data_IF_139127937668
#
_entry.id   IF_139127937668
#
_cell.length_a   1.000
_cell.length_b   1.000
_cell.length_c   1.000
_cell.angle_alpha   90.00
_cell.angle_beta   90.00
_cell.angle_gamma   90.00
#
_symmetry.space_group_name_H-M   'P 1'
#
loop_
_entity.id
_entity.type
_entity.pdbx_description
1 polymer ?
#
# COMPACT_ATOMS: atom_id res chain seq x y z
N UNK A 1 -8.13 -9.26 -2.51
CA UNK A 1 -9.70 -9.04 -3.13
C UNK A 1 -10.46 -8.39 -4.56
N UNK A 2 -9.38 -7.14 -4.78
CA UNK A 2 -9.72 -7.02 -6.08
C UNK A 2 -9.11 -7.33 -6.71
N UNK A 3 -8.16 -8.30 -7.03
CA UNK A 3 -7.41 -9.20 -8.17
C UNK A 3 -7.96 -9.68 -8.33
N UNK A 4 -9.26 -10.64 -7.26
CA UNK A 4 -9.80 -11.52 -8.10
C UNK A 4 -10.78 -11.43 -9.36
N UNK A 5 -11.24 -9.88 -9.39
CA UNK A 5 -11.86 -9.67 -9.89
C UNK A 5 -11.08 -8.99 -11.37
N UNK A 6 -10.18 -8.40 -11.24
CA UNK A 6 -9.38 -8.51 -11.95
C UNK A 6 -8.65 -9.31 -13.28
N UNK A 7 -8.65 -10.81 -12.25
CA UNK A 7 -8.47 -11.74 -12.41
C UNK A 7 -9.60 -12.95 -13.26
N UNK A 8 -10.82 -12.04 -13.55
CA UNK A 8 -12.08 -12.76 -13.80
C UNK A 8 -12.51 -13.95 -13.47
N UNK A 9 -11.93 -14.22 -11.92
CA UNK A 9 -12.80 -15.43 -11.11
C UNK A 9 -13.85 -15.68 -10.59
N UNK A 10 -14.35 -14.13 -9.88
CA UNK A 10 -15.56 -14.27 -9.65
C UNK A 10 -16.83 -13.65 -11.12
N UNK A 11 -17.57 -14.79 -11.04
CA UNK A 11 -18.81 -14.42 -12.31
C UNK A 11 -20.11 -13.25 -11.69
N UNK A 12 -20.70 -12.40 -12.57
CA UNK A 12 -21.62 -11.67 -12.06
C UNK A 12 -22.53 -12.68 -11.52
N UNK A 13 -23.66 -12.23 -10.75
CA UNK A 13 -23.43 -11.10 -9.77
C UNK A 13 -22.73 -10.46 -8.95
N UNK A 14 -22.04 -11.79 -8.18
CA UNK A 14 -20.97 -11.10 -6.90
C UNK A 14 -20.04 -10.69 -7.17
N UNK A 15 -19.12 -10.43 -8.65
CA UNK A 15 -17.88 -9.74 -8.94
C UNK A 15 -18.04 -7.99 -8.49
N UNK A 16 -19.75 -7.61 -8.45
CA UNK A 16 -20.49 -6.14 -7.94
C UNK A 16 -19.53 -5.81 -6.66
N UNK A 17 -19.31 -6.73 -5.71
CA UNK A 17 -18.87 -6.64 -4.77
C UNK A 17 -17.64 -6.69 -4.25
N UNK A 18 -16.64 -6.94 -5.48
CA UNK A 18 -14.85 -6.64 -5.47
C UNK A 18 -14.94 -4.80 -6.47
N UNK A 19 -15.96 -4.49 -7.03
CA UNK A 19 -15.92 -3.48 -7.57
C UNK A 19 -15.68 -2.09 -6.71
N UNK A 20 -15.28 -1.52 -7.66
CA UNK A 20 -15.09 0.34 -6.54
C UNK A 20 -16.57 1.14 -7.22
N UNK A 21 -17.23 1.85 -5.99
CA UNK A 21 -16.82 1.89 -4.75
C UNK A 21 -17.12 0.91 -3.91
N UNK A 22 -18.27 -0.43 -3.90
CA UNK A 22 -18.61 -1.05 -3.08
C UNK A 22 -17.81 -1.80 -2.38
N UNK A 23 -16.31 -2.66 -2.94
CA UNK A 23 -15.39 -2.78 -2.47
C UNK A 23 -15.00 -2.12 -1.30
N UNK A 24 -15.08 -0.80 -0.76
CA UNK A 24 -14.95 -0.22 0.20
C UNK A 24 -15.86 -0.24 1.44
N UNK A 25 -16.55 -1.19 1.20
CA UNK A 25 -18.03 -1.07 2.45
C UNK A 25 -17.25 -2.63 3.04
N UNK A 26 -17.22 -3.31 1.71
CA UNK A 26 -16.50 -4.75 2.36
C UNK A 26 -15.97 -5.12 2.72
N UNK A 27 -14.42 -4.58 2.05
CA UNK A 27 -13.29 -4.28 3.01
C UNK A 27 -13.74 -3.85 4.71
N UNK A 28 -14.27 -2.40 4.40
CA UNK A 28 -14.68 -2.00 5.81
C UNK A 28 -15.31 -3.16 6.85
N UNK A 29 -16.47 -3.83 6.27
CA UNK A 29 -16.91 -4.58 7.02
C UNK A 29 -16.20 -5.99 7.90
N UNK A 30 -15.53 -5.99 6.71
CA UNK A 30 -14.28 -7.41 7.06
C UNK A 30 -13.54 -6.64 8.12
N UNK A 31 -12.79 -5.83 8.21
CA UNK A 31 -11.79 -5.27 9.00
C UNK A 31 -12.41 -4.54 10.23
N UNK A 32 -14.17 -4.41 10.26
CA UNK A 32 -14.39 -3.82 11.14
C UNK A 32 -15.31 -5.08 12.15
N UNK A 33 -15.37 -6.36 11.45
CA UNK A 33 -15.44 -7.95 12.25
C UNK A 33 -13.96 -8.76 12.93
N UNK A 34 -13.13 -8.13 12.04
CA UNK A 34 -11.47 -8.35 12.62
C UNK A 34 -11.44 -7.93 13.87
N UNK A 35 -11.70 -6.70 13.57
CA UNK A 35 -11.71 -5.48 15.16
C UNK A 35 -12.36 -5.98 15.92
N UNK A 36 -13.52 -6.24 15.95
CA UNK A 36 -14.33 -6.76 17.36
C UNK A 36 -13.80 -7.75 17.61
N UNK A 37 -14.07 -9.29 16.77
CA UNK A 37 -13.14 -10.45 16.82
C UNK A 37 -11.72 -10.15 17.64
N UNK A 38 -10.91 -9.40 17.48
CA UNK A 38 -9.70 -8.97 18.20
C UNK A 38 -9.95 -8.65 19.53
N UNK A 39 -10.82 -7.90 19.69
CA UNK A 39 -11.08 -7.27 20.65
C UNK A 39 -12.15 -8.11 21.94
N UNK A 40 -12.89 -8.89 21.34
CA UNK A 40 -13.29 -10.26 22.12
C UNK A 40 -12.38 -11.27 22.71
N UNK A 41 -11.18 -11.10 21.95
CA UNK A 41 -10.48 -12.52 21.94
C UNK A 41 -9.73 -12.00 23.12
N UNK A 42 -9.20 -10.89 22.99
CA UNK A 42 -8.08 -9.72 24.06
C UNK A 42 -8.79 -10.09 25.38
N UNK A 43 -9.98 -9.50 25.68
CA UNK A 43 -10.38 -9.89 26.44
C UNK A 43 -10.90 -11.17 27.79
N UNK A 44 -10.28 -12.56 26.30
CA UNK A 44 -10.71 -13.46 27.00
C UNK A 44 -9.80 -14.13 27.50
N UNK A 45 -8.71 -14.21 26.69
CA UNK A 45 -7.18 -14.38 26.77
C UNK A 45 -5.88 -13.85 27.47
N UNK A 46 -6.25 -13.66 28.41
CA UNK A 46 -5.10 -12.07 28.95
C UNK A 46 -5.23 -11.29 28.55
N UNK A 47 -4.27 -10.19 28.90
CA UNK A 47 -3.51 -8.81 28.05
C UNK A 47 -2.68 -9.32 26.88
N UNK A 48 -2.58 -9.91 25.86
CA UNK A 48 -2.06 -9.56 24.67
C UNK A 48 -2.90 -8.11 23.95
N UNK A 49 -1.71 -7.64 23.90
CA UNK A 49 -2.06 -6.24 22.79
C UNK A 49 -2.70 -6.39 22.02
N UNK A 50 -4.24 -5.92 21.66
CA UNK A 50 -5.21 -5.89 20.76
C UNK A 50 -4.60 -5.93 19.48
N UNK A 51 -3.83 -4.60 19.37
CA UNK A 51 -3.44 -4.74 18.18
C UNK A 51 -2.29 -5.60 17.58
N UNK A 52 -1.88 -6.64 18.18
CA UNK A 52 -1.18 -7.62 17.56
C UNK A 52 -2.04 -8.87 17.29
N UNK A 53 -3.44 -8.81 17.76
CA UNK A 53 -3.87 -10.33 17.22
C UNK A 53 -5.03 -9.62 16.16
N UNK A 54 -5.29 -8.18 16.37
CA UNK A 54 -6.21 -7.37 15.26
C UNK A 54 -5.07 -7.42 13.69
N UNK A 55 -3.48 -6.96 13.64
CA UNK A 55 -2.20 -7.49 12.62
C UNK A 55 -2.64 -8.46 12.42
N UNK A 56 -2.62 -9.60 13.29
CA UNK A 56 -2.28 -11.21 12.80
C UNK A 56 -3.74 -11.38 11.84
N UNK A 57 -4.88 -11.14 12.13
CA UNK A 57 -5.81 -12.05 11.76
C UNK A 57 -5.90 -10.54 10.27
N UNK A 58 -4.95 -9.69 10.17
CA UNK A 58 -5.28 -8.91 8.84
C UNK A 58 -4.11 -9.49 7.79
N UNK A 59 -3.23 -10.03 8.18
CA UNK A 59 -1.64 -11.18 7.84
C UNK A 59 -2.31 -12.44 7.19
N UNK A 60 -3.25 -13.08 8.14
CA UNK A 60 -4.33 -14.40 7.99
C UNK A 60 -5.04 -13.91 7.05
N UNK A 61 -5.57 -12.94 6.88
CA UNK A 61 -6.87 -12.88 5.52
C UNK A 61 -5.94 -12.55 4.54
N UNK A 62 -4.95 -11.78 4.56
CA UNK A 62 -4.40 -11.60 3.40
C UNK A 62 -3.64 -12.30 2.70
N UNK A 63 -2.99 -14.01 3.34
CA UNK A 63 -2.34 -14.60 2.97
C UNK A 63 -3.33 -15.84 2.70
N UNK A 64 -4.80 -16.05 3.51
CA UNK A 64 -6.12 -16.90 2.96
C UNK A 64 -6.18 -16.05 1.19
N UNK A 65 -6.21 -15.26 1.42
CA UNK A 65 -6.47 -15.02 -0.44
C UNK A 65 -5.64 -15.17 -1.33
N UNK A 66 -4.26 -14.72 -1.10
CA UNK A 66 -3.12 -14.52 -1.80
C UNK A 66 -2.99 -17.02 -2.07
N UNK A 67 -2.72 -17.35 -1.25
CA UNK A 67 -3.28 -18.81 -1.46
C UNK A 67 -4.36 -19.14 -2.22
N UNK A 68 -5.67 -18.70 -2.11
CA UNK A 68 -6.47 -18.88 -2.90
C UNK A 68 -6.60 -18.14 -4.45
N UNK A 69 -5.94 -17.35 -4.48
CA UNK A 69 -5.12 -16.66 -5.69
C UNK A 69 -4.82 -17.37 -6.88
N UNK A 70 -3.36 -18.26 -5.92
CA UNK A 70 -2.54 -18.90 -6.45
C UNK A 70 -3.24 -20.27 -6.51
N UNK A 71 -4.14 -20.60 -5.84
CA UNK A 71 -4.65 -21.99 -6.35
C UNK A 71 -5.40 -21.80 -7.42
N UNK A 72 -5.96 -20.83 -7.92
CA UNK A 72 -6.97 -20.47 -9.17
C UNK A 72 -6.42 -19.98 -10.69
N UNK A 73 -5.25 -19.18 -10.15
CA UNK A 73 -4.37 -18.56 -11.29
C UNK A 73 -3.39 -18.84 -11.43
N UNK A 74 -2.74 -19.42 -12.57
CA UNK A 74 -1.32 -19.48 -13.05
C UNK A 74 -0.06 -17.83 -12.77
N UNK A 75 0.97 -17.85 -12.33
CA UNK A 75 1.71 -17.10 -11.92
C UNK A 75 2.05 -16.99 -13.69
N UNK A 76 2.15 -15.20 -14.20
CA UNK A 76 2.34 -15.26 -15.46
C UNK A 76 3.99 -14.93 -15.66
N UNK A 77 4.09 -13.70 -14.76
CA UNK A 77 5.07 -13.04 -14.50
C UNK A 77 6.00 -12.46 -13.24
N UNK A 78 6.79 -13.21 -12.95
CA UNK A 78 7.05 -13.53 -11.46
C UNK A 78 8.30 -12.86 -10.99
N UNK A 79 8.85 -12.42 -12.34
CA UNK A 79 9.76 -11.49 -12.23
C UNK A 79 9.44 -9.96 -11.69
N UNK A 80 8.15 -9.63 -12.47
CA UNK A 80 8.15 -8.31 -12.29
C UNK A 80 7.82 -8.41 -10.49
N UNK A 81 7.59 -9.12 -9.52
CA UNK A 81 7.55 -8.62 -8.43
C UNK A 81 8.85 -8.41 -7.65
N UNK A 82 9.58 -9.44 -8.46
CA UNK A 82 11.70 -8.95 -7.58
C UNK A 82 11.81 -7.20 -8.35
N UNK A 83 11.58 -6.90 -9.66
CA UNK A 83 11.61 -5.50 -9.94
C UNK A 83 10.98 -4.63 -9.48
N UNK A 84 9.84 -4.59 -9.26
CA UNK A 84 9.16 -3.63 -8.43
C UNK A 84 9.55 -3.66 -6.83
N UNK A 85 9.69 -4.94 -5.84
CA UNK A 85 10.80 -4.83 -4.96
C UNK A 85 11.82 -4.58 -4.85
N UNK A 86 12.69 -4.80 -5.87
CA UNK A 86 13.74 -4.00 -6.12
C UNK A 86 13.81 -2.46 -6.12
N UNK A 87 13.35 -2.19 -7.32
CA UNK A 87 13.30 -0.57 -7.24
C UNK A 87 12.87 -0.11 -6.17
N UNK A 88 11.54 -0.13 -5.61
CA UNK A 88 11.21 0.11 -4.29
C UNK A 88 12.45 0.57 -3.42
N UNK A 89 12.64 -0.87 -3.45
CA UNK A 89 13.80 -0.74 -1.90
C UNK A 89 14.84 0.19 -2.50
N UNK A 90 15.40 -0.03 -3.66
CA UNK A 90 16.81 1.13 -4.13
C UNK A 90 16.34 2.00 -3.66
N UNK A 91 14.81 3.08 -4.22
CA UNK A 91 14.97 4.12 -3.83
C UNK A 91 14.85 4.85 -2.62
N UNK A 92 14.05 3.74 -1.61
CA UNK A 92 13.87 4.01 -0.59
C UNK A 92 14.80 4.00 0.81
N UNK A 93 15.83 2.96 -0.07
CA UNK A 93 17.66 3.13 0.77
C UNK A 93 18.20 4.63 0.04
N UNK A 94 17.92 4.41 -1.45
CA UNK A 94 18.88 6.42 -1.69
C UNK A 94 18.27 7.07 -0.99
N UNK A 95 16.95 7.56 -0.87
CA UNK A 95 16.66 8.56 -0.04
C UNK A 95 16.98 8.76 1.76
N UNK A 96 17.01 7.09 2.35
CA UNK A 96 17.46 7.35 3.32
C UNK A 96 18.73 7.64 4.05
N UNK A 97 19.64 7.14 2.85
CA UNK A 97 21.07 7.18 3.09
C UNK A 97 21.40 9.01 2.70
N UNK A 98 20.37 9.54 1.87
CA UNK A 98 20.96 11.11 1.51
C UNK A 98 19.90 11.73 2.99
N UNK A 99 19.12 11.47 3.20
CA UNK A 99 18.16 12.00 4.58
C UNK A 99 19.12 11.80 5.87
N UNK A 100 19.81 10.73 6.25
CA UNK A 100 20.73 10.71 7.57
C UNK A 100 21.96 10.96 7.15
N UNK A 101 22.77 11.10 5.84
CA UNK A 101 23.77 12.39 5.31
C UNK A 101 23.40 13.57 6.02
N UNK A 102 22.17 14.34 5.69
CA UNK A 102 21.76 15.38 6.03
C UNK A 102 21.33 16.02 7.37
N UNK A 103 21.03 14.51 8.08
CA UNK A 103 20.14 14.95 9.22
C UNK A 103 19.07 15.31 8.97
N UNK A 104 18.50 15.01 8.23
CA UNK A 104 16.83 15.19 8.31
C UNK A 104 16.26 13.81 8.77
N UNK A 105 15.17 13.89 10.14
CA UNK A 105 15.56 12.62 11.02
C UNK A 105 13.85 12.57 10.39
N UNK A 106 12.77 13.35 10.20
CA UNK A 106 11.76 12.66 9.46
C UNK A 106 12.04 11.61 8.74
N UNK A 107 12.70 11.69 7.89
CA UNK A 107 12.74 10.53 6.61
C UNK A 107 13.58 9.12 7.15
N UNK A 108 13.84 9.34 8.34
CA UNK A 108 14.74 8.58 9.09
C UNK A 108 13.89 7.27 10.20
N UNK A 109 13.05 8.00 10.62
CA UNK A 109 11.79 7.33 11.79
C UNK A 109 10.92 5.97 10.83
N UNK A 110 10.84 5.21 11.42
CA UNK A 110 10.65 3.81 11.05
C UNK A 110 9.38 4.35 10.29
N UNK A 111 8.37 4.26 10.59
CA UNK A 111 6.99 4.49 10.48
C UNK A 111 6.94 5.66 9.21
N UNK A 112 7.70 6.12 9.21
CA UNK A 112 7.83 7.76 7.81
C UNK A 112 9.08 6.59 6.82
N UNK A 113 9.55 5.91 7.04
CA UNK A 113 10.28 5.18 6.24
C UNK A 113 9.33 4.48 5.66
N UNK A 114 8.52 3.74 6.27
CA UNK A 114 7.34 2.67 5.72
C UNK A 114 6.62 3.27 4.85
N UNK A 115 6.26 4.69 5.59
CA UNK A 115 5.36 5.26 4.62
C UNK A 115 6.04 5.15 3.13
N UNK A 116 6.90 5.54 3.17
CA UNK A 116 7.83 6.37 1.81
C UNK A 116 7.63 5.11 0.95
N UNK A 117 8.88 3.87 2.01
CA UNK A 117 8.51 2.76 1.25
C UNK A 117 7.42 2.51 0.27
N UNK A 118 6.44 1.93 0.96
CA UNK A 118 5.03 1.60 0.57
C UNK A 118 4.66 2.66 -0.98
N UNK A 119 4.88 4.42 -0.74
CA UNK A 119 4.30 4.95 -1.88
C UNK A 119 6.07 4.89 -3.39
N UNK A 120 6.81 4.44 -2.56
CA UNK A 120 7.78 3.77 -3.87
C UNK A 120 7.77 2.19 -4.31
N UNK A 121 7.32 1.66 -3.69
CA UNK A 121 6.49 0.53 -4.31
C UNK A 121 5.51 0.71 -5.27
N UNK A 122 4.73 1.37 -4.93
CA UNK A 122 3.31 1.76 -5.76
C UNK A 122 3.86 2.80 -7.24
N UNK A 123 4.92 3.47 -6.94
CA UNK A 123 5.54 4.65 -8.05
C UNK A 123 5.84 3.13 -8.79
N UNK A 124 6.69 2.19 -8.60
CA UNK A 124 8.06 1.03 -9.33
C UNK A 124 6.96 0.04 -9.91
N UNK A 125 5.63 -0.03 -9.21
CA UNK A 125 4.48 -0.93 -9.74
C UNK A 125 3.75 -0.47 -11.22
N UNK A 126 3.92 1.55 -11.17
CA UNK A 126 3.07 1.98 -12.58
C UNK A 126 4.58 2.26 -13.40
N UNK A 127 5.66 2.37 -12.78
CA UNK A 127 6.46 2.42 -13.66
C UNK A 127 7.20 1.25 -14.62
N UNK A 128 6.55 -0.22 -13.73
CA UNK A 128 7.19 -1.34 -14.62
C UNK A 128 5.86 -1.41 -15.19
N UNK A 129 4.71 -1.40 -14.91
CA UNK A 129 3.18 -1.47 -15.89
C UNK A 129 3.36 -0.42 -16.99
N UNK A 130 3.39 0.46 -16.88
CA UNK A 130 3.43 1.62 -17.70
C UNK A 130 4.36 1.46 -18.88
N UNK A 131 5.93 1.51 -18.72
CA UNK A 131 6.78 1.46 -19.61
C UNK A 131 7.25 0.18 -20.32
N UNK A 132 6.96 -0.55 -19.04
CA UNK A 132 7.45 -2.30 -20.36
C UNK A 132 6.19 -3.40 -20.16
N UNK A 133 4.87 -3.48 -19.43
CA UNK A 133 4.02 -3.87 -19.58
C UNK A 133 2.25 -3.40 -20.54
N UNK A 134 2.64 -1.91 -20.71
CA UNK A 134 1.74 -1.38 -21.66
C UNK A 134 0.28 -1.00 -20.78
N UNK A 135 0.28 -0.99 -19.31
CA UNK A 135 -0.77 -0.49 -18.65
C UNK A 135 -0.85 1.41 -18.63
N UNK A 136 -1.93 1.48 -18.81
CA UNK A 136 -2.39 3.06 -18.28
C UNK A 136 -2.26 3.58 -17.32
N UNK A 137 -1.99 4.63 -16.55
CA UNK A 137 -2.06 5.49 -15.42
C UNK A 137 -3.97 6.02 -15.83
N UNK A 138 -4.52 5.77 -14.61
CA UNK A 138 -5.52 6.59 -14.56
C UNK A 138 -5.87 7.89 -14.02
N UNK A 139 -4.74 8.12 -13.35
CA UNK A 139 -5.02 9.47 -11.83
C UNK A 139 -4.36 10.79 -13.23
N UNK A 140 -5.54 11.28 -12.71
CA UNK A 140 -5.46 12.81 -13.98
C UNK A 140 -3.90 13.78 -14.08
N UNK A 141 -3.35 13.72 -13.16
CA UNK A 141 -1.96 14.32 -12.83
C UNK A 141 -0.55 13.36 -12.72
N UNK A 142 -0.68 11.97 -12.35
CA UNK A 142 0.46 11.45 -12.99
C UNK A 142 0.18 11.12 -14.26
N UNK A 143 -0.95 10.72 -15.19
CA UNK A 143 -1.03 10.50 -16.53
C UNK A 143 -0.83 11.76 -17.17
N UNK A 144 -0.82 12.68 -16.92
CA UNK A 144 -0.33 14.02 -17.80
C UNK A 144 1.20 14.38 -17.47
N UNK A 145 1.77 14.00 -16.07
CA UNK A 145 3.49 13.87 -16.29
C UNK A 145 4.10 12.83 -17.04
N UNK A 146 3.38 11.66 -17.03
CA UNK A 146 3.73 10.66 -18.01
C UNK A 146 3.66 11.49 -19.28
N UNK A 147 2.50 11.34 -19.74
CA UNK A 147 2.53 12.00 -21.10
C UNK A 147 3.23 13.13 -21.81
N UNK A 148 4.01 14.01 -20.82
CA UNK A 148 5.02 15.14 -20.82
C UNK A 148 6.23 14.32 -20.94
N UNK A 149 6.33 13.33 -19.76
CA UNK A 149 7.62 12.95 -19.89
C UNK A 149 7.63 11.59 -20.92
N UNK A 150 6.99 11.45 -21.21
CA UNK A 150 7.22 9.81 -21.84
C UNK A 150 7.64 8.58 -21.44
N UNK A 151 7.46 8.82 -20.07
CA UNK A 151 7.71 7.87 -18.61
C UNK A 151 6.99 7.82 -17.06
N UNK A 152 6.86 6.53 -17.11
CA UNK A 152 6.41 6.94 -15.59
C UNK A 152 7.19 6.72 -14.50
N UNK A 153 8.46 6.60 -15.08
CA UNK A 153 9.85 6.93 -14.48
C UNK A 153 9.92 8.69 -12.97
N UNK A 154 9.05 9.18 -13.65
CA UNK A 154 8.51 10.80 -13.03
C UNK A 154 7.22 10.52 -11.86
N UNK A 155 7.05 9.29 -11.75
CA UNK A 155 6.32 9.42 -10.68
C UNK A 155 6.76 9.05 -9.15
N UNK A 156 8.38 8.53 -9.20
CA UNK A 156 9.27 8.77 -8.24
C UNK A 156 9.08 10.29 -7.19
N UNK A 157 10.17 11.08 -8.36
CA UNK A 157 10.15 12.67 -7.79
C UNK A 157 8.97 13.25 -7.46
N UNK A 158 7.60 12.91 -8.07
CA UNK A 158 6.24 13.41 -7.78
C UNK A 158 6.03 12.66 -6.28
N UNK A 159 6.07 11.64 -6.46
CA UNK A 159 5.68 11.25 -5.00
C UNK A 159 6.42 11.49 -3.50
N UNK A 160 7.91 11.67 -4.33
CA UNK A 160 8.81 11.96 -3.26
C UNK A 160 8.40 13.71 -2.68
N UNK A 161 7.98 14.53 -4.03
CA UNK A 161 7.69 16.04 -3.55
C UNK A 161 6.41 15.98 -2.31
N UNK A 162 5.25 15.22 -2.90
CA UNK A 162 4.24 15.22 -2.28
C UNK A 162 4.78 14.69 -0.53
N UNK A 163 5.06 13.34 -0.37
CA UNK A 163 5.40 12.54 0.86
C UNK A 163 6.16 13.29 1.82
N UNK A 164 7.67 13.89 0.99
CA UNK A 164 8.12 14.81 2.04
C UNK A 164 7.71 15.77 2.84
N UNK A 165 7.21 16.67 1.93
CA UNK A 165 6.03 17.91 2.97
C UNK A 165 5.48 17.52 3.61
N UNK A 166 4.66 16.53 3.51
CA UNK A 166 3.43 16.03 3.96
C UNK A 166 3.77 15.03 5.62
N UNK A 167 4.92 14.70 5.20
CA UNK A 167 5.39 13.79 6.65
C UNK A 167 5.97 14.63 7.59
N UNK A 168 6.78 15.73 6.94
CA UNK A 168 7.53 16.79 7.79
C UNK A 168 5.98 17.74 8.50
N UNK A 169 5.19 17.85 8.28
CA UNK A 169 3.98 18.64 8.43
C UNK A 169 3.38 17.86 9.84
N UNK A 170 2.90 16.89 9.30
CA UNK A 170 2.92 15.94 10.32
C UNK A 170 3.36 15.77 11.36
N UNK A 171 4.84 15.66 11.20
CA UNK A 171 5.70 15.71 12.54
C UNK A 171 6.02 16.88 12.68
N UNK A 172 5.63 17.70 12.60
CA UNK A 172 5.41 18.99 13.73
C UNK A 172 4.82 19.79 13.82
N UNK A 173 3.67 18.87 13.82
CA UNK A 173 2.08 19.83 14.19
C UNK A 173 1.38 19.33 15.06
N UNK A 174 1.80 18.04 14.94
CA UNK A 174 0.94 17.24 16.06
C UNK A 174 1.85 16.86 16.99
N UNK A 175 2.21 17.50 18.02
CA UNK A 175 3.05 16.96 18.85
C UNK A 175 2.91 17.42 20.66
N UNK A 176 1.69 18.32 20.41
CA UNK A 176 1.90 19.39 21.80
C UNK A 176 1.26 18.39 22.93
N UNK A 177 0.09 17.61 22.56
CA UNK A 177 -0.38 16.03 23.48
C UNK A 177 -0.49 14.86 23.03
N UNK A 178 -1.13 14.50 24.02
CA UNK A 178 -1.26 12.98 23.87
C UNK A 178 -2.82 12.31 22.79
N UNK A 179 -3.37 13.31 22.68
CA UNK A 179 -4.37 12.76 21.47
C UNK A 179 -4.24 13.34 20.15
N UNK A 180 -3.33 14.71 20.26
CA UNK A 180 -2.23 15.03 18.90
C UNK A 180 -1.62 13.52 18.44
N UNK A 181 -0.63 13.21 19.43
CA UNK A 181 0.13 11.87 19.08
C UNK A 181 -0.30 11.10 18.45
N UNK A 182 -1.72 10.56 19.21
CA UNK A 182 -2.47 9.27 18.69
C UNK A 182 -3.22 9.70 16.99
N UNK A 183 -3.55 11.31 16.88
CA UNK A 183 -4.02 11.65 15.34
C UNK A 183 -2.73 11.27 14.48
N UNK A 184 -1.80 11.76 14.76
CA UNK A 184 -0.59 11.89 14.22
C UNK A 184 -0.27 10.30 13.63
N UNK A 185 -0.15 9.75 14.62
CA UNK A 185 -0.13 7.79 14.00
C UNK A 185 -1.07 7.45 13.90
N UNK A 186 -2.47 7.54 13.86
CA UNK A 186 -3.25 7.37 12.94
C UNK A 186 -3.64 8.03 11.25
N UNK A 187 -3.19 9.30 11.20
CA UNK A 187 -3.15 9.46 9.93
C UNK A 187 -2.03 9.04 8.99
N UNK A 188 -0.73 8.97 9.62
CA UNK A 188 0.29 8.01 8.80
C UNK A 188 0.13 6.47 8.91
N UNK A 189 -0.51 5.68 9.47
CA UNK A 189 -1.52 4.83 9.12
C UNK A 189 -2.48 4.62 8.00
N UNK A 190 -2.98 5.82 8.31
CA UNK A 190 -3.57 5.99 6.86
C UNK A 190 -3.11 6.23 5.25
N UNK A 191 -1.74 6.73 5.78
CA UNK A 191 -1.15 7.50 4.46
C UNK A 191 -0.12 6.22 4.08
N UNK A 192 0.43 5.42 4.78
CA UNK A 192 1.01 3.99 4.80
C UNK A 192 -0.15 2.92 3.81
N UNK A 193 -1.83 3.27 4.10
CA UNK A 193 -2.54 1.91 3.88
C UNK A 193 -2.41 2.69 2.12
N UNK A 194 -2.84 3.74 2.09
CA UNK A 194 -3.10 4.49 0.42
C UNK A 194 -2.04 4.43 -0.34
N UNK A 195 -0.51 3.88 0.04
CA UNK A 195 0.73 3.52 -0.78
C UNK A 195 0.19 2.44 -1.09
N UNK A 196 0.34 1.41 -0.01
CA UNK A 196 0.29 -0.06 0.03
C UNK A 196 -1.02 -1.12 -1.00
N UNK A 197 -1.57 -0.48 -0.28
CA UNK A 197 -3.44 -0.28 -1.34
C UNK A 197 -2.83 -0.92 -2.87
N UNK A 198 -2.83 0.26 -3.28
CA UNK A 198 -2.62 -0.03 -5.17
C UNK A 198 -1.01 -0.56 -5.42
N UNK A 199 0.02 -0.44 -4.32
CA UNK A 199 1.22 -1.02 -4.84
C UNK A 199 1.29 -2.74 -4.68
N UNK A 200 0.37 -3.51 -4.10
CA UNK A 200 -0.02 -4.23 -3.62
C UNK A 200 -0.97 -5.32 -4.79
N UNK A 201 -2.44 -4.29 -5.04
CA UNK A 201 -2.85 -4.50 -6.45
C UNK A 201 -1.99 -4.35 -7.33
N UNK A 202 -1.38 -3.72 -7.88
CA UNK A 202 -0.55 -3.09 -8.71
C UNK A 202 0.49 -4.58 -8.95
N UNK A 203 1.28 -4.76 -7.96
CA UNK A 203 2.02 -5.95 -8.05
C UNK A 203 1.43 -6.78 -8.80
N UNK A 204 0.69 -7.64 -7.47
CA UNK A 204 -0.48 -9.06 -7.85
C UNK A 204 -0.78 -8.92 -9.22
N UNK A 205 -1.79 -8.27 -9.53
CA UNK A 205 -2.36 -8.31 -11.32
C UNK A 205 -1.17 -8.60 -12.10
N UNK A 206 -0.06 -7.54 -12.07
CA UNK A 206 0.65 -7.65 -12.97
C UNK A 206 1.76 -9.05 -12.88
N UNK A 207 1.50 -9.59 -11.92
CA UNK A 207 2.90 -11.09 -11.79
C UNK A 207 1.42 -12.42 -12.47
N UNK A 208 0.24 -12.45 -11.68
CA UNK A 208 -0.46 -13.04 -12.99
C UNK A 208 -1.01 -12.46 -14.28
N UNK A 209 -0.38 -11.17 -14.56
CA UNK A 209 -1.12 -11.09 -15.96
C UNK A 209 -2.09 -10.31 -16.53
N UNK A 210 -2.58 -9.60 -15.56
CA UNK A 210 -4.48 -9.07 -15.50
C UNK A 210 -4.09 -7.68 -15.00
#
# INVERSE_FOLDING_TARGET
MRVYEDAGIIQYPFNLLLITPIIYFVVFFITLGCLIAAKVISKKWSEKNMETIFGSMGALWFIFNLSLLLSVQKIALPMVLLYILGLGTLVTLSVYVVAKKVGFEVLTDKLNLSILYAHMLDASSTFIGVDTLGYYEKHVLPSYLIDLTGTAFVMYPLKLAIFIPVLYIIDTNFNEDAESRNLRTFVKLVILVLGLSPACRNTIRMVFGV
#
